data_IF_586594941930
#
_entry.id   IF_586594941930
#
_cell.length_a   1.000
_cell.length_b   1.000
_cell.length_c   1.000
_cell.angle_alpha   90.00
_cell.angle_beta   90.00
_cell.angle_gamma   90.00
#
_symmetry.space_group_name_H-M   'P 1'
#
loop_
_entity.id
_entity.type
_entity.pdbx_description
1 polymer ?
#
# COMPACT_ATOMS: atom_id res chain seq x y z
N UNK A 1 -13.67 14.51 -11.70
CA UNK A 1 -12.61 14.57 -11.01
C UNK A 1 -12.24 12.87 -10.11
N UNK A 2 -11.48 12.13 -10.30
CA UNK A 2 -11.67 10.70 -9.89
C UNK A 2 -11.58 10.84 -8.09
N UNK A 3 -11.77 10.14 -7.63
CA UNK A 3 -11.43 9.76 -6.10
C UNK A 3 -10.14 9.07 -6.01
N UNK A 4 -9.16 9.58 -4.72
CA UNK A 4 -8.26 8.65 -4.21
C UNK A 4 -8.91 7.29 -4.20
N UNK A 5 -7.90 6.07 -4.65
CA UNK A 5 -8.61 4.46 -4.42
C UNK A 5 -7.48 3.80 -3.43
N UNK A 6 -7.91 3.35 -2.66
CA UNK A 6 -7.17 2.29 -1.94
C UNK A 6 -7.70 0.54 -2.32
N UNK A 7 -6.85 -0.36 -2.80
CA UNK A 7 -7.06 -1.43 -2.45
C UNK A 7 -6.42 -2.57 -1.66
N UNK A 8 -7.41 -3.37 -0.87
CA UNK A 8 -6.60 -3.84 0.45
C UNK A 8 -7.29 -5.30 -0.33
N UNK A 9 -5.74 -6.25 -0.25
CA UNK A 9 -6.08 -8.10 -0.22
C UNK A 9 -5.85 -8.47 0.74
N UNK A 10 -6.63 -9.36 1.00
CA UNK A 10 -6.56 -10.11 2.65
C UNK A 10 -6.08 -11.79 1.91
N UNK A 11 -4.54 -11.36 1.92
CA UNK A 11 -3.57 -12.67 1.48
C UNK A 11 -4.28 -14.08 2.65
N UNK A 12 -3.53 -13.73 3.89
CA UNK A 12 -3.88 -13.78 4.81
C UNK A 12 -5.13 -14.13 5.97
N UNK A 13 -5.80 -15.45 6.17
CA UNK A 13 -7.12 -15.06 6.72
C UNK A 13 -6.91 -15.33 8.40
N UNK A 14 -5.95 -15.51 8.65
CA UNK A 14 -5.93 -14.69 10.47
C UNK A 14 -6.10 -13.37 10.56
N UNK A 15 -5.76 -12.52 9.83
CA UNK A 15 -6.22 -11.29 10.09
C UNK A 15 -7.61 -10.83 10.41
N UNK A 16 -8.52 -11.40 9.47
CA UNK A 16 -10.14 -12.04 9.73
C UNK A 16 -10.65 -12.62 10.87
N UNK A 17 -9.94 -13.82 11.13
CA UNK A 17 -9.76 -14.41 12.46
C UNK A 17 -9.62 -13.59 13.75
N UNK A 18 -8.26 -12.92 13.59
CA UNK A 18 -7.81 -12.58 15.22
C UNK A 18 -8.63 -11.18 14.99
N UNK A 19 -8.65 -10.45 14.27
CA UNK A 19 -9.24 -8.94 13.73
C UNK A 19 -10.21 -8.89 12.66
N UNK A 20 -11.55 -8.86 12.78
CA UNK A 20 -12.20 -9.30 12.02
C UNK A 20 -12.64 -7.77 11.44
N UNK A 21 -12.17 -6.68 11.70
CA UNK A 21 -12.11 -5.61 10.87
C UNK A 21 -10.86 -4.81 10.52
N UNK A 22 -9.77 -6.14 10.25
CA UNK A 22 -8.68 -5.51 10.06
C UNK A 22 -8.50 -4.56 8.45
N UNK A 23 -9.21 -5.48 7.55
CA UNK A 23 -9.47 -4.43 6.35
C UNK A 23 -9.92 -3.01 6.40
N UNK A 24 -11.21 -3.23 7.22
CA UNK A 24 -11.60 -1.88 7.04
C UNK A 24 -11.27 -0.69 8.01
N UNK A 25 -10.12 -1.30 9.37
CA UNK A 25 -9.10 -0.48 9.70
C UNK A 25 -7.87 -0.14 8.76
N UNK A 26 -7.34 -0.92 8.22
CA UNK A 26 -6.15 -0.94 7.35
C UNK A 26 -7.07 -0.27 6.35
N UNK A 27 -7.99 0.11 5.38
CA UNK A 27 -8.33 1.24 4.48
C UNK A 27 -8.93 2.60 5.21
N UNK A 28 -9.32 2.46 6.42
CA UNK A 28 -9.34 3.98 6.87
C UNK A 28 -8.10 4.88 7.07
N UNK A 29 -7.24 3.71 7.62
CA UNK A 29 -5.74 4.30 8.19
C UNK A 29 -4.72 4.84 6.42
N UNK A 30 -5.28 4.15 6.08
CA UNK A 30 -4.28 4.43 4.87
C UNK A 30 -4.30 5.56 4.09
N UNK A 31 -6.33 5.78 3.64
CA UNK A 31 -6.91 6.67 3.40
C UNK A 31 -6.44 8.49 4.19
N UNK A 32 -6.30 8.23 5.25
CA UNK A 32 -5.98 9.10 6.20
C UNK A 32 -4.53 9.19 5.79
N UNK A 33 -3.58 8.67 5.81
CA UNK A 33 -2.06 8.65 5.49
C UNK A 33 -2.05 9.57 4.15
N UNK A 34 -3.04 8.72 3.04
CA UNK A 34 -2.64 9.54 1.94
C UNK A 34 -3.33 10.88 1.91
N UNK A 35 -4.53 11.31 2.83
CA UNK A 35 -4.85 12.58 3.05
C UNK A 35 -3.71 13.40 3.64
N UNK A 36 -3.58 12.83 4.60
CA UNK A 36 -2.55 13.71 5.33
C UNK A 36 -0.38 14.38 4.54
N UNK A 37 -0.62 13.21 3.62
CA UNK A 37 1.01 12.99 3.33
C UNK A 37 0.69 13.82 1.88
N UNK A 38 -0.50 14.31 1.23
CA UNK A 38 -0.36 15.40 0.14
C UNK A 38 -0.48 16.40 0.52
N UNK A 39 -1.11 16.78 1.92
CA UNK A 39 -1.35 17.67 2.39
C UNK A 39 -0.02 18.55 3.06
N UNK A 40 0.62 17.54 3.47
CA UNK A 40 1.97 17.78 4.47
C UNK A 40 3.28 18.21 3.65
N UNK A 41 3.32 17.37 2.13
CA UNK A 41 4.02 17.57 1.11
C UNK A 41 4.00 18.26 -0.14
N UNK A 42 3.12 19.46 0.25
CA UNK A 42 2.54 20.35 -0.92
C UNK A 42 2.23 19.69 -1.88
N UNK A 43 1.71 19.02 -2.44
CA UNK A 43 1.67 17.61 -3.47
C UNK A 43 -0.25 17.98 -3.75
N UNK A 44 0.52 19.07 -4.69
CA UNK A 44 -1.13 19.41 -5.53
C UNK A 44 -1.31 18.63 -6.67
N UNK A 45 -1.21 17.02 -6.58
CA UNK A 45 -1.97 16.15 -7.04
C UNK A 45 -3.02 16.45 -7.19
N UNK A 46 -3.51 16.81 -8.68
CA UNK A 46 -4.66 17.17 -9.45
C UNK A 46 -5.56 15.79 -9.96
N UNK A 47 -4.34 15.00 -10.08
CA UNK A 47 -4.87 13.18 -9.96
C UNK A 47 -5.16 12.62 -9.17
N UNK A 48 -5.93 12.12 -9.50
CA UNK A 48 -6.12 10.82 -8.48
C UNK A 48 -4.87 10.02 -7.97
N UNK A 49 -4.62 9.14 -6.33
CA UNK A 49 -3.79 8.42 -6.44
C UNK A 49 -4.19 7.01 -6.03
N UNK A 50 -3.50 5.86 -6.60
CA UNK A 50 -4.24 4.57 -6.20
C UNK A 50 -2.87 3.74 -5.14
N UNK A 51 -3.16 3.28 -4.00
CA UNK A 51 -2.66 2.26 -3.12
C UNK A 51 -2.87 1.15 -2.86
N UNK A 52 -2.12 -0.19 -3.42
CA UNK A 52 -2.19 -1.23 -2.58
C UNK A 52 -2.20 -2.03 -1.15
N UNK A 53 -2.68 -2.51 -0.97
CA UNK A 53 -2.16 -3.08 0.20
C UNK A 53 -2.30 -4.36 0.50
N UNK A 54 -1.55 -5.41 0.64
CA UNK A 54 -1.64 -6.75 1.30
C UNK A 54 -1.73 -7.13 2.55
N UNK A 55 -2.61 -7.65 3.12
CA UNK A 55 -2.51 -8.48 4.61
C UNK A 55 -1.93 -9.82 4.62
N UNK A 56 -0.53 -10.29 4.71
CA UNK A 56 -0.33 -10.97 4.57
C UNK A 56 0.25 -11.74 5.67
N UNK A 57 1.60 -12.45 5.21
CA UNK A 57 1.92 -13.61 6.78
C UNK A 57 3.58 -13.15 6.40
N UNK A 58 4.21 -13.76 7.84
CA UNK A 58 5.49 -14.40 7.60
C UNK A 58 5.79 -14.81 6.56
N UNK A 59 5.09 -15.82 6.06
CA UNK A 59 5.73 -16.79 4.76
C UNK A 59 6.52 -15.89 3.88
N UNK A 60 5.13 -15.19 3.40
CA UNK A 60 5.33 -14.37 2.10
C UNK A 60 6.03 -12.76 2.33
N UNK A 61 6.44 -12.54 3.36
CA UNK A 61 7.28 -11.53 3.92
C UNK A 61 8.52 -12.17 3.40
N UNK A 62 8.99 -13.42 3.99
CA UNK A 62 10.16 -14.01 3.82
C UNK A 62 10.66 -14.29 2.39
N UNK A 63 9.62 -14.85 1.22
CA UNK A 63 9.67 -15.26 -0.15
C UNK A 63 9.71 -13.36 -0.65
N UNK A 64 9.16 -12.33 -0.14
CA UNK A 64 9.51 -11.02 -0.68
C UNK A 64 10.89 -10.32 -0.64
N UNK A 65 11.00 -10.37 0.85
CA UNK A 65 12.35 -9.85 1.55
C UNK A 65 13.81 -11.10 0.65
N UNK A 66 13.34 -12.02 0.68
CA UNK A 66 14.61 -12.80 -0.50
C UNK A 66 14.80 -12.03 -1.81
N UNK A 67 13.65 -12.23 -2.13
CA UNK A 67 13.52 -11.80 -3.76
C UNK A 67 13.76 -10.59 -4.35
N UNK A 68 12.98 -9.63 -3.50
CA UNK A 68 13.39 -8.13 -3.53
C UNK A 68 14.10 -7.64 -2.93
N UNK A 69 14.89 -8.17 -1.94
CA UNK A 69 16.19 -7.31 -0.72
C UNK A 69 17.36 -8.35 -0.61
N UNK A 70 17.45 -9.99 -1.02
CA UNK A 70 18.37 -10.88 -0.87
C UNK A 70 18.01 -10.83 0.53
N UNK A 71 17.38 -10.74 1.37
CA UNK A 71 17.26 -11.17 3.16
C UNK A 71 16.39 -12.36 2.96
N UNK A 72 17.02 -13.34 3.66
CA UNK A 72 16.06 -14.25 3.95
C UNK A 72 15.52 -14.49 5.41
N UNK A 73 15.02 -14.07 5.80
CA UNK A 73 14.03 -13.43 7.10
C UNK A 73 12.90 -12.73 6.94
N UNK A 74 11.63 -13.05 7.16
CA UNK A 74 10.89 -12.21 7.43
C UNK A 74 10.62 -10.77 7.92
N UNK A 75 9.61 -10.06 8.10
CA UNK A 75 9.80 -8.75 8.21
C UNK A 75 8.34 -8.28 8.14
N UNK A 76 7.93 -7.14 9.09
CA UNK A 76 6.68 -6.65 9.35
C UNK A 76 6.05 -5.98 8.26
N UNK A 77 6.59 -5.43 7.18
CA UNK A 77 6.59 -4.43 6.28
C UNK A 77 7.56 -4.43 5.01
N UNK A 78 7.10 -4.70 3.93
CA UNK A 78 7.73 -4.58 2.62
C UNK A 78 6.92 -3.15 2.02
N UNK A 79 7.25 -2.18 1.10
CA UNK A 79 6.40 -1.25 0.05
C UNK A 79 7.50 -1.12 -1.24
N UNK A 80 7.10 -1.35 -1.85
CA UNK A 80 6.99 -1.51 -3.24
C UNK A 80 6.28 -0.20 -4.04
N UNK A 81 7.59 0.69 -4.59
CA UNK A 81 7.19 1.52 -5.33
C UNK A 81 6.52 1.52 -6.58
N UNK A 82 5.69 1.96 -6.84
CA UNK A 82 5.15 2.23 -8.62
C UNK A 82 5.48 3.42 -8.66
N UNK A 83 5.59 4.77 -8.22
CA UNK A 83 5.89 6.24 -8.49
C UNK A 83 6.83 6.50 -8.08
N UNK A 84 7.56 6.59 -9.21
CA UNK A 84 8.94 7.80 -8.83
C UNK A 84 9.07 9.35 -9.21
N UNK A 85 9.60 10.06 -8.61
CA UNK A 85 9.87 11.42 -8.61
C UNK A 85 10.26 12.03 -9.97
N UNK A 86 9.25 12.79 -10.32
CA UNK A 86 9.72 13.29 -11.66
C UNK A 86 9.16 12.44 -13.13
N UNK A 87 8.44 11.31 -12.78
CA UNK A 87 7.63 10.51 -13.54
C UNK A 87 5.53 11.29 -14.45
N UNK A 88 6.15 11.18 -15.91
CA UNK A 88 5.15 12.04 -16.65
C UNK A 88 4.33 10.93 -16.71
N UNK A 89 2.62 11.49 -16.21
CA UNK A 89 1.93 10.84 -16.14
C UNK A 89 1.10 10.88 -16.92
N UNK A 90 0.26 10.25 -18.11
CA UNK A 90 -0.72 10.68 -18.83
C UNK A 90 -1.83 11.31 -18.25
N UNK A 91 -2.18 12.45 -19.35
CA UNK A 91 -3.36 13.54 -18.04
C UNK A 91 -4.68 12.42 -18.16
N UNK A 92 -5.50 12.81 -17.10
CA UNK A 92 -6.23 11.86 -16.34
C UNK A 92 -5.99 10.67 -15.66
N UNK A 93 -5.05 9.95 -15.63
CA UNK A 93 -4.49 8.96 -14.84
C UNK A 93 -4.23 9.05 -14.05
N UNK A 94 -4.41 8.24 -12.74
CA UNK A 94 -3.98 8.15 -11.50
C UNK A 94 -2.69 8.38 -11.31
N UNK A 95 -1.92 8.66 -10.00
CA UNK A 95 -0.64 8.21 -9.14
C UNK A 95 -0.79 6.74 -9.05
N UNK A 96 -0.17 6.15 -9.05
CA UNK A 96 -0.14 4.47 -9.00
C UNK A 96 0.95 4.80 -7.92
N UNK A 97 0.99 4.60 -6.64
CA UNK A 97 1.98 4.67 -5.39
C UNK A 97 2.64 3.40 -4.80
N UNK A 98 1.85 2.25 -5.92
CA UNK A 98 2.27 0.66 -5.27
C UNK A 98 1.52 0.23 -4.18
N UNK A 99 2.56 -0.80 -3.80
CA UNK A 99 2.25 -1.63 -2.96
C UNK A 99 2.70 -1.84 -1.68
N UNK A 100 2.20 -2.19 -0.55
CA UNK A 100 2.41 -2.00 0.99
C UNK A 100 2.08 -3.70 1.48
N UNK A 101 2.92 -4.38 1.83
CA UNK A 101 2.54 -5.94 2.08
C UNK A 101 2.62 -5.78 3.66
N UNK A 102 1.68 -6.14 4.66
CA UNK A 102 1.81 -6.43 5.92
C UNK A 102 1.59 -7.84 5.95
N UNK A 103 2.65 -7.98 7.80
CA UNK A 103 2.03 -9.60 7.95
C UNK A 103 1.63 -9.64 9.58
N UNK A 104 1.16 -10.34 9.73
CA UNK A 104 0.58 -10.65 11.13
C UNK A 104 0.94 -11.26 11.67
#
# INVERSE_FOLDING_TARGET
>A
MGSDTVDISLACADWARICPGAAGLTRSAAELAVARAKAALGLAWQEPVELGIILGDDASQRRLNRSHRGRDAPTNVLAFSAWEPGARLPPSAPVLLGDVVLAL
#
